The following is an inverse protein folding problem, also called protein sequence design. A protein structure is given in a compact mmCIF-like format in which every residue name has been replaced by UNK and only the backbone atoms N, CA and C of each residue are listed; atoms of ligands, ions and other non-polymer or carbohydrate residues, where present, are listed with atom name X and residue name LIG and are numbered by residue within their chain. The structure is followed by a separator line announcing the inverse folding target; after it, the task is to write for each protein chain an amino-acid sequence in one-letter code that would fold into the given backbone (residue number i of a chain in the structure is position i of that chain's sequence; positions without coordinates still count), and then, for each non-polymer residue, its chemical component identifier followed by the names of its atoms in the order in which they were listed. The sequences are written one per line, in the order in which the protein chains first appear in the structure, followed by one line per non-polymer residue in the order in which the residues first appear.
data_IF_802976093061
#
_entry.id   IF_802976093061
#
_cell.length_a   1.000
_cell.length_b   1.000
_cell.length_c   1.000
_cell.angle_alpha   90.00
_cell.angle_beta   90.00
_cell.angle_gamma   90.00
#
_symmetry.space_group_name_H-M   'P 1'
#
loop_
_entity.id
_entity.type
_entity.pdbx_description
1 polymer ?
#
# COMPACT_ATOMS: atom_id res chain seq x y z
N UNK A 1 30.33 7.65 3.31
CA UNK A 1 28.56 7.93 2.72
C UNK A 1 27.90 8.58 4.48
N UNK A 2 28.08 9.49 4.36
CA UNK A 2 27.27 9.45 5.60
C UNK A 2 25.72 10.24 5.30
N UNK A 3 25.02 10.06 6.30
CA UNK A 3 23.29 9.94 6.54
C UNK A 3 22.55 11.19 5.62
N UNK A 4 23.65 12.18 6.02
CA UNK A 4 22.98 13.48 5.30
C UNK A 4 23.03 13.30 3.68
N UNK A 5 23.68 12.48 3.41
CA UNK A 5 23.52 12.00 1.42
C UNK A 5 22.09 11.82 1.20
N UNK A 6 21.25 11.28 1.66
CA UNK A 6 19.81 11.06 1.52
C UNK A 6 19.24 12.32 1.53
N UNK A 7 18.58 12.51 0.62
CA UNK A 7 16.91 13.68 0.16
C UNK A 7 16.41 13.21 1.46
N UNK A 8 15.69 14.29 2.09
CA UNK A 8 14.69 13.68 3.51
C UNK A 8 13.60 13.84 2.55
N UNK A 9 12.74 12.91 1.90
CA UNK A 9 11.62 13.09 1.14
C UNK A 9 10.26 13.47 1.97
N UNK A 10 10.07 15.12 1.59
CA UNK A 10 8.97 15.95 2.43
C UNK A 10 7.65 14.66 2.82
N UNK A 11 7.42 14.57 3.75
CA UNK A 11 6.15 13.41 4.23
C UNK A 11 4.84 14.54 2.93
N UNK A 12 4.47 13.64 1.98
CA UNK A 12 3.22 13.55 1.46
C UNK A 12 1.79 13.70 2.37
N UNK A 13 1.37 14.98 2.77
CA UNK A 13 0.32 14.92 3.45
C UNK A 13 -0.73 14.31 2.44
N UNK A 14 -1.27 13.35 3.20
CA UNK A 14 -2.79 12.89 2.25
C UNK A 14 -3.52 13.81 2.84
N UNK A 15 -4.37 14.67 1.91
CA UNK A 15 -5.04 15.43 2.66
C UNK A 15 -6.66 14.36 2.13
N UNK A 16 -7.03 13.68 3.24
CA UNK A 16 -8.58 12.73 3.59
C UNK A 16 -9.35 13.31 4.32
N UNK A 17 -10.66 13.77 3.28
CA UNK A 17 -11.82 14.28 3.84
C UNK A 17 -12.13 13.76 5.10
N UNK A 18 -12.90 14.83 6.03
CA UNK A 18 -13.25 14.28 7.43
C UNK A 18 -14.45 13.09 7.13
N UNK A 19 -15.38 13.42 6.34
CA UNK A 19 -16.54 12.55 5.89
C UNK A 19 -16.20 11.68 4.90
N UNK A 20 -14.51 11.04 4.65
CA UNK A 20 -14.41 9.83 4.52
C UNK A 20 -15.03 8.51 4.55
N UNK A 21 -15.57 7.83 3.86
CA UNK A 21 -16.33 6.73 4.50
C UNK A 21 -15.72 5.24 3.65
N UNK A 22 -15.16 4.22 4.12
CA UNK A 22 -14.89 3.15 3.75
C UNK A 22 -16.44 2.79 2.55
N UNK A 23 -15.54 2.48 1.58
CA UNK A 23 -16.53 2.06 0.11
C UNK A 23 -17.06 0.75 0.55
N UNK A 24 -18.33 -0.10 0.77
CA UNK A 24 -18.64 -0.96 1.40
C UNK A 24 -18.35 -2.55 0.00
N UNK A 25 -18.23 -1.76 -0.99
CA UNK A 25 -18.12 -2.47 -2.43
C UNK A 25 -17.16 -2.18 -3.24
N UNK A 26 -16.25 -2.65 -2.32
CA UNK A 26 -14.66 -2.87 -2.39
C UNK A 26 -14.28 -4.07 -3.23
N UNK A 27 -13.38 -3.95 -3.94
CA UNK A 27 -12.86 -5.23 -4.49
C UNK A 27 -11.26 -5.40 -3.82
N UNK A 28 -11.21 -6.81 -3.63
CA UNK A 28 -9.81 -6.76 -3.39
C UNK A 28 -8.95 -7.00 -4.60
N UNK A 29 -7.94 -6.01 -5.22
CA UNK A 29 -6.51 -5.98 -5.85
C UNK A 29 -6.08 -6.35 -5.82
N UNK A 30 -5.22 -6.90 -4.95
CA UNK A 30 -4.43 -8.14 -4.85
C UNK A 30 -4.64 -9.37 -4.12
N UNK A 31 -4.51 -10.56 -4.84
CA UNK A 31 -4.63 -11.59 -4.23
C UNK A 31 -4.74 -12.72 -5.72
N UNK A 32 -4.56 -14.02 -5.66
CA UNK A 32 -4.34 -14.83 -6.72
C UNK A 32 -3.26 -15.10 -7.59
N UNK A 33 -2.49 -14.22 -7.42
CA UNK A 33 -1.36 -14.18 -8.25
C UNK A 33 0.10 -14.62 -8.17
N UNK A 34 0.02 -15.47 -7.21
CA UNK A 34 1.37 -15.65 -5.96
C UNK A 34 2.05 -14.44 -5.63
N UNK A 35 3.36 -14.58 -5.07
CA UNK A 35 3.85 -13.67 -4.80
C UNK A 35 4.73 -12.83 -5.74
N UNK A 36 4.93 -11.51 -5.06
CA UNK A 36 5.45 -10.58 -6.27
C UNK A 36 4.99 -9.21 -5.82
N UNK A 37 5.99 -8.35 -6.43
CA UNK A 37 5.86 -7.18 -6.59
C UNK A 37 4.98 -6.15 -7.87
N UNK A 38 4.48 -7.10 -8.63
CA UNK A 38 3.42 -6.17 -9.06
C UNK A 38 1.63 -5.71 -8.42
N UNK A 39 1.15 -5.05 -8.70
CA UNK A 39 0.04 -3.98 -8.47
C UNK A 39 -0.95 -5.33 -7.94
N UNK A 40 -1.46 -6.15 -8.42
CA UNK A 40 -2.41 -7.18 -8.23
C UNK A 40 -1.54 -8.23 -7.47
N UNK A 41 -0.45 -8.26 -7.10
CA UNK A 41 0.61 -9.34 -5.94
C UNK A 41 0.71 -8.98 -4.91
N UNK A 42 0.96 -9.81 -3.84
CA UNK A 42 1.35 -9.73 -2.06
C UNK A 42 3.40 -9.65 -2.48
N UNK A 43 3.92 -8.82 -1.82
CA UNK A 43 4.91 -9.35 -1.97
C UNK A 43 5.99 -10.16 -0.93
N UNK A 44 5.18 -10.80 0.19
CA UNK A 44 5.23 -11.67 1.23
C UNK A 44 4.37 -12.40 1.99
N UNK A 45 3.15 -12.65 1.35
CA UNK A 45 1.90 -12.62 2.28
C UNK A 45 2.14 -14.01 3.06
N UNK A 46 2.08 -13.92 4.91
CA UNK A 46 1.92 -15.90 5.43
C UNK A 46 0.99 -16.04 5.21
N UNK A 47 -0.66 -15.50 4.66
CA UNK A 47 -1.83 -16.24 4.65
C UNK A 47 -2.69 -15.10 3.96
N UNK A 48 -3.83 -15.63 3.23
CA UNK A 48 -4.96 -15.12 2.97
C UNK A 48 -6.32 -15.91 3.23
N UNK A 49 -7.20 -15.56 4.46
CA UNK A 49 -8.42 -16.10 4.56
C UNK A 49 -9.31 -15.12 4.75
N UNK A 50 -10.57 -16.13 3.76
CA UNK A 50 -11.61 -14.89 3.75
C UNK A 50 -13.13 -15.58 4.04
#
# INVERSE_FOLDING_TARGET
MSISDYPLRSPSNINIHPNARWQQNGITVAGGNQQGNRINQLSKPWGLYV
#
